data_IF_434283715414
#
_entry.id   IF_434283715414
#
_cell.length_a   1.000
_cell.length_b   1.000
_cell.length_c   1.000
_cell.angle_alpha   90.00
_cell.angle_beta   90.00
_cell.angle_gamma   90.00
#
_symmetry.space_group_name_H-M   'P 1'
#
loop_
_entity.id
_entity.type
_entity.pdbx_description
1 polymer ?
#
# COMPACT_ATOMS: atom_id res chain seq x y z
N UNK A 1 31.02 57.57 -21.09
CA UNK A 1 30.93 55.91 -21.61
C UNK A 1 29.68 55.32 -20.78
N UNK A 2 28.73 54.90 -21.93
CA UNK A 2 27.54 53.69 -21.48
C UNK A 2 27.84 52.67 -20.42
N UNK A 3 26.85 52.75 -19.36
CA UNK A 3 26.29 51.58 -19.14
C UNK A 3 26.38 50.33 -18.01
N UNK A 4 26.36 49.51 -17.59
CA UNK A 4 25.66 48.60 -16.62
C UNK A 4 25.13 48.63 -15.78
N UNK A 5 23.70 48.70 -15.35
CA UNK A 5 22.92 48.58 -14.01
C UNK A 5 22.87 46.85 -14.20
N UNK A 6 23.09 45.77 -13.69
CA UNK A 6 23.00 44.60 -13.73
C UNK A 6 22.74 44.36 -11.88
N UNK A 7 21.55 44.25 -11.53
CA UNK A 7 21.05 43.34 -10.49
C UNK A 7 21.08 42.41 -10.95
N UNK A 8 21.55 41.68 -10.36
CA UNK A 8 21.32 39.95 -10.71
C UNK A 8 20.61 39.57 -9.06
N UNK A 9 19.11 39.59 -9.70
CA UNK A 9 18.52 39.09 -8.60
C UNK A 9 18.48 37.64 -8.50
N UNK A 10 19.28 37.42 -7.54
CA UNK A 10 19.17 36.02 -7.19
C UNK A 10 17.81 35.39 -6.75
N UNK A 11 17.30 34.56 -7.72
CA UNK A 11 16.14 33.79 -7.28
C UNK A 11 16.48 33.00 -5.90
N UNK A 12 15.76 33.54 -4.97
CA UNK A 12 15.51 32.50 -4.05
C UNK A 12 14.92 31.13 -4.47
N UNK A 13 15.59 30.23 -4.46
CA UNK A 13 15.28 28.61 -4.86
C UNK A 13 14.64 28.39 -3.22
N UNK A 14 13.03 28.25 -3.41
CA UNK A 14 12.25 27.88 -1.85
C UNK A 14 12.64 27.11 -1.66
N UNK A 15 12.95 27.08 -0.34
CA UNK A 15 13.87 26.14 0.58
C UNK A 15 13.05 24.75 0.52
N UNK A 16 13.90 23.83 -0.31
CA UNK A 16 14.12 22.20 -0.30
C UNK A 16 13.40 22.38 0.89
N UNK A 17 12.14 21.40 1.18
CA UNK A 17 11.70 21.33 2.64
C UNK A 17 12.10 19.12 2.56
N UNK A 18 13.57 19.32 2.99
CA UNK A 18 14.08 18.00 2.98
C UNK A 18 12.88 17.68 4.33
N UNK A 19 12.29 16.50 4.14
CA UNK A 19 11.69 16.06 5.25
C UNK A 19 12.62 15.08 6.04
N UNK A 20 13.34 16.13 6.67
CA UNK A 20 14.17 15.71 7.98
C UNK A 20 12.75 15.15 8.93
N UNK A 21 13.05 13.93 9.02
CA UNK A 21 11.90 13.15 10.16
C UNK A 21 10.41 12.66 9.16
N UNK A 22 10.83 12.22 8.42
CA UNK A 22 9.49 11.12 7.96
C UNK A 22 9.40 10.13 9.28
N UNK A 23 10.57 10.43 10.06
CA UNK A 23 10.66 9.77 11.78
C UNK A 23 9.27 10.37 12.93
N UNK A 24 9.03 11.29 12.70
CA UNK A 24 7.99 12.07 13.47
C UNK A 24 6.99 11.97 12.91
N UNK A 25 6.16 11.61 12.18
CA UNK A 25 5.17 11.73 11.14
C UNK A 25 4.20 10.68 10.85
N UNK A 26 4.78 9.35 11.31
CA UNK A 26 3.77 8.09 10.75
C UNK A 26 4.37 7.38 12.02
N UNK A 27 4.11 7.38 13.55
CA UNK A 27 4.73 6.86 15.05
C UNK A 27 3.42 5.92 14.78
N UNK A 28 2.18 5.20 14.20
CA UNK A 28 1.30 4.23 14.13
C UNK A 28 1.12 4.10 12.41
N UNK A 29 1.02 3.01 12.01
CA UNK A 29 0.37 2.21 10.57
C UNK A 29 -0.40 1.08 11.12
N UNK A 30 -1.83 1.11 10.95
CA UNK A 30 -3.01 0.16 11.25
C UNK A 30 -2.78 0.04 12.72
N UNK A 31 -2.75 0.55 14.00
CA UNK A 31 -2.69 0.05 15.01
C UNK A 31 -1.26 -0.46 15.51
N UNK A 32 -0.34 -0.51 14.61
CA UNK A 32 1.13 -1.08 14.82
C UNK A 32 1.91 0.05 14.94
N UNK A 33 2.83 0.24 16.33
CA UNK A 33 3.82 1.46 16.46
C UNK A 33 5.30 0.85 15.41
N UNK A 34 4.84 1.75 14.41
CA UNK A 34 6.14 1.47 13.63
C UNK A 34 7.39 1.60 13.59
N UNK A 35 7.51 3.38 14.71
CA UNK A 35 8.30 4.36 15.03
C UNK A 35 8.30 4.02 16.61
N UNK A 36 10.00 4.35 16.97
CA UNK A 36 10.17 4.58 18.54
C UNK A 36 11.62 4.57 18.20
N UNK A 37 12.17 5.54 19.70
CA UNK A 37 13.24 6.82 19.92
C UNK A 37 14.34 5.17 19.93
N UNK A 38 13.83 4.20 20.18
CA UNK A 38 14.89 2.86 20.39
C UNK A 38 15.14 2.62 19.20
N UNK A 39 14.19 2.99 18.11
CA UNK A 39 14.43 2.01 16.57
C UNK A 39 15.65 2.74 15.55
N UNK A 40 15.89 1.49 15.11
CA UNK A 40 16.40 1.83 13.99
C UNK A 40 15.82 2.42 12.89
N UNK A 41 16.38 3.01 11.56
CA UNK A 41 15.70 3.34 10.73
C UNK A 41 15.15 1.88 10.09
N UNK A 42 16.30 0.89 10.02
CA UNK A 42 15.96 -0.28 9.41
C UNK A 42 14.58 -1.09 10.38
N UNK A 43 14.58 -1.00 11.95
CA UNK A 43 13.61 -1.71 12.40
C UNK A 43 12.23 -1.25 11.92
N UNK A 44 12.14 0.42 11.75
CA UNK A 44 11.39 0.96 11.38
C UNK A 44 11.02 0.67 9.77
N UNK A 45 11.42 0.16 8.74
CA UNK A 45 11.65 -0.37 7.68
C UNK A 45 10.80 -1.68 7.39
N UNK A 46 11.29 -2.25 8.28
CA UNK A 46 11.20 -3.66 8.21
C UNK A 46 9.62 -3.84 9.12
N UNK A 47 9.73 -3.39 9.99
CA UNK A 47 8.20 -3.21 10.81
C UNK A 47 6.78 -2.84 9.52
N UNK A 48 7.16 -1.45 8.92
CA UNK A 48 6.35 -1.23 7.87
C UNK A 48 5.85 -2.04 6.47
N UNK A 49 6.92 -2.34 6.16
CA UNK A 49 7.18 -3.58 5.51
C UNK A 49 6.50 -5.17 5.83
N UNK A 50 6.55 -5.24 7.09
CA UNK A 50 5.67 -6.42 7.22
C UNK A 50 4.19 -6.15 7.45
N UNK A 51 3.54 -5.08 7.93
CA UNK A 51 2.60 -4.19 7.69
C UNK A 51 1.91 -4.31 6.89
N UNK A 52 2.81 -4.08 5.53
CA UNK A 52 2.25 -4.01 4.19
C UNK A 52 2.03 -5.32 3.57
N UNK A 53 2.70 -6.60 3.83
CA UNK A 53 3.02 -7.43 3.24
C UNK A 53 2.27 -8.65 4.15
N UNK A 54 2.16 -8.31 5.11
CA UNK A 54 0.93 -9.32 6.00
C UNK A 54 0.28 -9.23 5.81
N UNK A 55 -0.85 -8.58 4.85
CA UNK A 55 -1.89 -7.98 4.70
C UNK A 55 -2.87 -9.55 4.20
N UNK A 56 -2.08 -11.13 4.06
CA UNK A 56 -2.77 -12.19 3.51
C UNK A 56 -4.29 -12.32 4.13
N UNK A 57 -4.37 -12.48 5.63
CA UNK A 57 -5.43 -12.41 6.76
C UNK A 57 -6.81 -12.08 5.38
N UNK A 58 -6.25 -10.86 5.75
CA UNK A 58 -7.13 -9.28 5.08
C UNK A 58 -7.97 -10.01 3.80
N UNK A 59 -6.89 -10.27 3.10
CA UNK A 59 -6.98 -11.08 1.72
C UNK A 59 -7.84 -12.07 1.52
N UNK A 60 -7.19 -13.03 2.17
CA UNK A 60 -8.02 -14.46 2.53
C UNK A 60 -9.44 -13.95 2.77
N UNK A 61 -9.97 -13.16 3.99
CA UNK A 61 -11.08 -12.70 4.48
C UNK A 61 -11.79 -11.88 2.99
N UNK A 62 -11.55 -11.19 2.18
CA UNK A 62 -12.25 -10.38 1.49
C UNK A 62 -12.11 -11.11 0.26
N UNK A 63 -11.35 -11.95 -0.33
CA UNK A 63 -11.47 -13.38 -1.36
C UNK A 63 -12.43 -14.10 -1.12
N UNK A 64 -12.58 -14.87 -0.04
CA UNK A 64 -13.50 -15.97 1.04
C UNK A 64 -15.11 -15.08 0.93
N UNK A 65 -15.15 -13.94 1.31
CA UNK A 65 -16.23 -13.44 1.19
C UNK A 65 -17.18 -13.11 -0.15
N UNK A 66 -15.98 -12.50 -1.13
CA UNK A 66 -16.38 -12.28 -2.58
C UNK A 66 -17.13 -13.72 -3.50
N UNK A 67 -15.92 -15.06 -2.61
CA UNK A 67 -16.44 -16.53 -3.33
C UNK A 67 -17.91 -16.45 -2.70
N UNK A 68 -17.83 -16.63 -1.60
CA UNK A 68 -19.27 -17.13 -1.12
C UNK A 68 -20.54 -16.66 -1.14
N UNK A 69 -20.23 -15.01 -1.52
CA UNK A 69 -21.47 -13.90 -1.91
C UNK A 69 -21.94 -13.66 -3.17
N UNK A 70 -21.10 -14.71 -4.25
CA UNK A 70 -20.89 -14.45 -5.48
C UNK A 70 -22.16 -15.23 -5.48
N UNK A 71 -22.82 -14.32 -6.65
CA UNK A 71 -24.53 -15.08 -7.41
C UNK A 71 -24.55 -14.96 -8.81
N UNK A 72 -24.82 -15.79 -9.80
CA UNK A 72 -25.11 -15.83 -10.85
C UNK A 72 -25.78 -14.37 -11.37
N UNK A 73 -26.75 -14.05 -10.14
CA UNK A 73 -27.38 -12.90 -10.89
C UNK A 73 -26.70 -11.65 -11.04
N UNK A 74 -24.98 -11.38 -10.01
CA UNK A 74 -24.36 -10.27 -10.30
C UNK A 74 -23.59 -10.29 -11.35
N UNK A 75 -23.72 -11.30 -12.30
CA UNK A 75 -22.56 -11.31 -13.59
C UNK A 75 -23.14 -11.53 -14.85
N UNK A 76 -22.89 -10.97 -16.41
CA UNK A 76 -23.52 -10.92 -17.14
C UNK A 76 -23.37 -12.02 -18.06
N UNK A 77 -22.90 -13.26 -17.69
CA UNK A 77 -23.66 -14.70 -17.98
C UNK A 77 -22.86 -15.72 -17.11
N UNK A 78 -23.58 -17.12 -17.55
CA UNK A 78 -22.93 -18.02 -16.74
C UNK A 78 -21.48 -18.39 -16.77
N UNK A 79 -20.69 -18.17 -18.26
CA UNK A 79 -19.58 -18.36 -18.28
C UNK A 79 -18.48 -17.11 -17.42
N UNK A 80 -18.61 -16.01 -17.43
CA UNK A 80 -18.43 -15.06 -16.70
C UNK A 80 -18.36 -15.44 -15.20
N UNK A 81 -19.59 -15.81 -14.53
CA UNK A 81 -19.30 -16.52 -13.19
C UNK A 81 -18.32 -17.46 -12.92
N UNK A 82 -18.59 -18.45 -13.74
CA UNK A 82 -17.65 -19.22 -13.82
C UNK A 82 -16.15 -19.31 -14.07
N UNK A 83 -15.51 -17.99 -14.74
CA UNK A 83 -14.63 -17.93 -14.69
C UNK A 83 -14.08 -16.68 -13.41
N UNK A 84 -15.27 -16.16 -12.91
CA UNK A 84 -14.93 -15.06 -11.55
C UNK A 84 -14.69 -16.30 -10.50
N UNK A 85 -15.31 -17.77 -10.67
CA UNK A 85 -15.00 -18.71 -9.38
C UNK A 85 -14.10 -19.25 -9.72
N UNK A 86 -13.72 -19.28 -10.86
CA UNK A 86 -11.62 -20.13 -11.28
C UNK A 86 -11.06 -19.17 -10.60
N UNK A 87 -11.28 -17.77 -10.67
CA UNK A 87 -10.19 -16.82 -10.73
C UNK A 87 -10.33 -16.26 -9.06
N UNK A 88 -11.15 -16.58 -8.65
CA UNK A 88 -11.03 -16.17 -6.84
C UNK A 88 -10.52 -17.36 -6.19
N UNK A 89 -10.99 -18.52 -6.67
CA UNK A 89 -10.30 -20.39 -6.75
C UNK A 89 -9.05 -19.88 -6.34
N UNK A 90 -7.99 -19.55 -7.69
CA UNK A 90 -6.88 -19.27 -7.87
C UNK A 90 -6.11 -18.11 -7.02
N UNK A 91 -6.88 -17.08 -6.52
CA UNK A 91 -6.19 -16.12 -5.93
C UNK A 91 -6.38 -16.55 -4.25
N UNK A 92 -7.22 -17.16 -3.80
CA UNK A 92 -7.33 -18.29 -2.42
C UNK A 92 -6.14 -19.30 -2.18
N UNK A 93 -5.65 -19.76 -3.41
CA UNK A 93 -4.71 -20.76 -3.79
C UNK A 93 -3.47 -19.45 -3.57
N UNK A 94 -3.21 -18.96 -4.15
CA UNK A 94 -2.11 -17.89 -4.05
C UNK A 94 -1.79 -17.26 -2.65
N UNK A 95 -3.02 -17.17 -1.77
CA UNK A 95 -2.77 -16.65 -0.58
C UNK A 95 -2.86 -17.85 0.63
N UNK A 96 -2.36 -19.32 -0.05
CA UNK A 96 -2.30 -20.37 0.84
C UNK A 96 -3.48 -20.46 1.69
N UNK A 97 -4.86 -20.94 1.07
CA UNK A 97 -6.37 -20.96 1.84
C UNK A 97 -6.80 -21.33 0.57
N UNK A 98 -6.42 -22.47 0.21
CA UNK A 98 -7.61 -23.39 -0.47
C UNK A 98 -8.90 -23.58 -0.97
N UNK A 99 -9.83 -23.33 -1.50
CA UNK A 99 -10.98 -24.24 -1.60
C UNK A 99 -11.05 -25.81 -1.29
N UNK A 100 -11.81 -25.92 -0.22
CA UNK A 100 -12.10 -27.60 -0.54
C UNK A 100 -13.18 -27.72 -1.17
N UNK A 101 -12.73 -28.90 -1.69
CA UNK A 101 -13.36 -29.69 -2.84
C UNK A 101 -14.70 -30.17 -2.36
#
# INVERSE_FOLDING_TARGET
>A
MSGATEKNSTKAIHPVYIVTNIQTKVRVLDGTKVLDPDFTAYDAWSKLQNVFLNNKGSREAALEHEFNNLTLRAMTSLEAYHQRLKDLSGQLNDVECPVNE
#
